data_IF_451569998973
#
_entry.id   IF_451569998973
#
_cell.length_a   1.000
_cell.length_b   1.000
_cell.length_c   1.000
_cell.angle_alpha   90.00
_cell.angle_beta   90.00
_cell.angle_gamma   90.00
#
_symmetry.space_group_name_H-M   'P 1'
#
loop_
_entity.id
_entity.type
_entity.pdbx_description
1 polymer ?
#
# COMPACT_ATOMS: atom_id res chain seq x y z
N UNK A 1 26.97 -2.35 -28.47
CA UNK A 1 28.69 -2.52 -27.94
C UNK A 1 28.57 -2.79 -26.58
N UNK A 2 28.91 -3.92 -25.70
CA UNK A 2 28.87 -4.07 -24.94
C UNK A 2 29.67 -3.05 -23.61
N UNK A 3 29.41 -2.67 -22.52
CA UNK A 3 29.91 -2.19 -21.17
C UNK A 3 29.46 -2.52 -20.00
N UNK A 4 30.55 -4.16 -19.81
CA UNK A 4 31.54 -4.14 -18.66
C UNK A 4 31.48 -3.79 -17.53
N UNK A 5 31.45 -4.74 -16.51
CA UNK A 5 30.82 -4.24 -14.89
C UNK A 5 32.53 -3.96 -14.65
N UNK A 6 32.43 -3.44 -13.29
CA UNK A 6 33.54 -3.02 -12.75
C UNK A 6 33.03 -3.35 -10.99
N UNK A 7 33.66 -4.49 -10.43
CA UNK A 7 33.16 -4.42 -8.89
C UNK A 7 34.00 -3.65 -7.82
N UNK A 8 33.60 -3.25 -7.13
CA UNK A 8 34.72 -2.62 -5.58
C UNK A 8 35.03 -4.29 -5.33
N UNK A 9 36.52 -3.18 -4.48
CA UNK A 9 37.32 -4.05 -3.16
C UNK A 9 37.09 -4.07 -2.23
N UNK A 10 37.04 -4.96 -1.44
CA UNK A 10 37.25 -4.83 -0.03
C UNK A 10 38.62 -4.72 0.57
N UNK A 11 38.50 -4.02 1.52
CA UNK A 11 39.89 -3.86 2.13
C UNK A 11 39.92 -3.20 3.45
N UNK A 12 40.21 -4.49 4.53
CA UNK A 12 40.67 -4.23 6.12
C UNK A 12 41.78 -4.37 6.59
N UNK A 13 42.27 -3.18 7.53
CA UNK A 13 43.24 -2.91 8.40
C UNK A 13 42.99 -3.14 10.14
N UNK A 14 43.31 -3.87 10.38
CA UNK A 14 44.21 -4.20 12.07
C UNK A 14 43.86 -2.93 12.77
N UNK A 15 43.97 -3.04 14.41
CA UNK A 15 44.14 -2.39 15.40
C UNK A 15 45.36 -1.84 15.68
N UNK A 16 45.22 -0.68 16.70
CA UNK A 16 46.06 -0.43 17.72
C UNK A 16 45.93 -0.40 19.03
N UNK A 17 46.81 -0.62 20.38
CA UNK A 17 46.30 -0.75 21.56
C UNK A 17 47.36 0.00 22.34
N UNK A 18 46.87 0.78 23.33
CA UNK A 18 47.31 1.50 24.61
C UNK A 18 46.26 1.56 25.73
N UNK A 19 46.07 1.54 26.70
CA UNK A 19 46.66 0.88 27.80
C UNK A 19 46.78 2.37 28.85
N UNK A 20 46.99 1.69 30.32
CA UNK A 20 46.67 2.31 31.75
C UNK A 20 45.18 2.18 32.33
N UNK A 21 45.07 1.93 32.98
CA UNK A 21 45.53 1.00 33.57
C UNK A 21 45.10 1.27 35.91
N UNK A 22 44.64 0.46 36.34
CA UNK A 22 43.44 -0.17 37.28
C UNK A 22 43.65 -0.86 38.44
N UNK A 23 44.44 -1.63 38.27
CA UNK A 23 45.26 -2.80 39.77
C UNK A 23 44.10 -2.85 41.10
N UNK A 24 44.34 -4.60 40.89
CA UNK A 24 43.81 -5.63 41.70
C UNK A 24 42.38 -5.52 42.29
N UNK A 25 42.05 -6.81 42.87
CA UNK A 25 42.63 -8.14 42.49
C UNK A 25 40.58 -9.21 43.22
N UNK A 26 41.09 -10.29 42.77
CA UNK A 26 42.27 -11.14 43.21
C UNK A 26 41.74 -12.79 42.59
N UNK A 27 42.54 -13.99 43.25
CA UNK A 27 42.94 -15.40 42.40
C UNK A 27 42.31 -16.34 44.14
N UNK A 28 42.31 -17.76 44.13
CA UNK A 28 42.10 -18.21 43.06
C UNK A 28 40.61 -19.42 43.47
N UNK A 29 40.42 -20.69 42.46
CA UNK A 29 41.17 -21.31 41.75
C UNK A 29 39.89 -22.34 40.69
N UNK A 30 40.39 -23.17 40.26
CA UNK A 30 41.24 -24.57 39.72
C UNK A 30 41.05 -25.24 38.40
N UNK A 31 42.08 -25.64 38.11
CA UNK A 31 41.95 -27.26 37.60
C UNK A 31 40.54 -28.07 37.21
N UNK A 32 40.19 -29.28 37.01
CA UNK A 32 40.65 -29.58 35.14
C UNK A 32 39.64 -30.66 34.40
N UNK A 33 39.59 -31.05 33.75
CA UNK A 33 40.56 -31.91 32.64
C UNK A 33 39.97 -32.00 31.03
N UNK A 34 40.22 -32.56 29.90
CA UNK A 34 41.38 -33.49 29.50
C UNK A 34 40.72 -34.72 29.79
N UNK A 35 40.72 -35.58 28.49
CA UNK A 35 41.16 -35.83 27.30
C UNK A 35 40.45 -36.87 26.78
N UNK A 36 40.46 -37.30 25.46
CA UNK A 36 40.50 -38.43 24.51
C UNK A 36 39.76 -39.25 24.52
N UNK A 37 39.16 -40.00 23.88
CA UNK A 37 38.76 -39.85 21.80
C UNK A 37 38.35 -40.80 21.40
N UNK A 38 37.90 -41.81 20.39
CA UNK A 38 38.65 -41.44 19.14
C UNK A 38 37.67 -41.17 17.84
N UNK A 39 37.23 -42.51 17.04
CA UNK A 39 36.70 -41.76 15.97
C UNK A 39 35.74 -43.29 14.91
N UNK A 40 34.87 -43.56 14.20
CA UNK A 40 34.75 -44.18 13.43
C UNK A 40 33.78 -43.42 12.48
N UNK A 41 33.22 -43.97 10.99
CA UNK A 41 32.35 -42.93 9.60
C UNK A 41 31.71 -43.83 9.21
N UNK A 42 30.66 -43.29 8.84
CA UNK A 42 29.68 -43.76 7.96
C UNK A 42 28.68 -42.23 7.54
N UNK A 43 28.45 -42.53 6.22
CA UNK A 43 27.34 -41.67 5.38
C UNK A 43 27.07 -42.78 4.22
N UNK A 44 25.81 -42.18 3.29
CA UNK A 44 25.16 -41.12 3.11
C UNK A 44 24.12 -41.40 3.55
N UNK A 45 23.18 -39.93 2.99
CA UNK A 45 21.75 -40.08 2.28
C UNK A 45 21.48 -38.39 1.93
N UNK A 46 21.53 -37.83 0.94
CA UNK A 46 21.82 -36.90 -0.38
C UNK A 46 19.80 -37.43 -0.31
N UNK A 47 19.15 -35.94 -0.59
CA UNK A 47 18.01 -35.89 -1.83
C UNK A 47 16.63 -35.32 -0.91
N UNK A 48 17.00 -33.73 -2.03
CA UNK A 48 16.50 -32.76 -1.95
C UNK A 48 16.55 -31.76 -2.68
N UNK A 49 17.14 -31.92 -3.69
CA UNK A 49 17.73 -30.55 -4.99
C UNK A 49 16.28 -30.13 -5.44
N UNK A 50 16.22 -28.93 -4.68
CA UNK A 50 14.72 -28.08 -5.55
C UNK A 50 15.42 -27.78 -6.72
N UNK A 51 14.53 -28.23 -8.56
CA UNK A 51 14.80 -27.89 -9.55
C UNK A 51 15.32 -26.24 -9.78
N UNK A 52 16.17 -25.75 -10.59
CA UNK A 52 15.61 -24.59 -11.21
C UNK A 52 14.99 -24.20 -11.72
N UNK A 53 13.57 -23.64 -11.40
CA UNK A 53 12.83 -23.04 -12.22
C UNK A 53 13.46 -22.26 -13.82
N UNK A 54 13.30 -23.49 -14.72
CA UNK A 54 13.42 -22.57 -15.87
C UNK A 54 13.32 -21.53 -16.63
N UNK A 55 14.11 -20.77 -17.20
CA UNK A 55 14.10 -19.37 -17.35
C UNK A 55 13.61 -19.29 -18.87
N UNK A 56 12.71 -20.14 -19.11
CA UNK A 56 12.02 -20.38 -20.49
C UNK A 56 10.20 -20.33 -19.52
N UNK A 57 10.04 -21.08 -18.40
CA UNK A 57 8.94 -20.76 -17.19
C UNK A 57 8.86 -19.75 -17.29
N UNK A 58 9.99 -19.16 -16.51
CA UNK A 58 9.92 -18.40 -15.81
C UNK A 58 9.22 -16.49 -17.49
N UNK A 59 9.89 -16.84 -17.36
CA UNK A 59 9.65 -16.23 -19.35
C UNK A 59 8.77 -16.34 -19.65
N UNK A 60 7.71 -17.21 -19.20
CA UNK A 60 6.27 -17.75 -19.61
C UNK A 60 5.25 -17.16 -18.82
N UNK A 61 5.37 -17.22 -17.80
CA UNK A 61 4.48 -15.98 -16.80
C UNK A 61 4.40 -14.86 -16.68
N UNK A 62 6.02 -14.19 -16.97
CA UNK A 62 5.83 -12.98 -16.92
C UNK A 62 4.66 -12.26 -18.59
N UNK A 63 4.46 -13.83 -19.62
CA UNK A 63 3.80 -13.08 -20.88
C UNK A 63 1.79 -12.78 -20.89
N UNK A 64 1.73 -13.15 -19.29
CA UNK A 64 0.10 -13.38 -19.01
C UNK A 64 -0.16 -12.60 -18.07
N UNK A 65 0.50 -11.69 -17.35
CA UNK A 65 0.41 -10.48 -16.28
C UNK A 65 -0.50 -9.29 -17.11
N UNK A 66 -1.56 -9.06 -16.40
CA UNK A 66 -2.73 -7.70 -16.33
C UNK A 66 -1.49 -6.61 -16.85
N UNK A 67 -1.69 -5.30 -17.59
CA UNK A 67 -1.09 -4.11 -17.29
C UNK A 67 -1.37 -3.56 -15.92
N UNK A 68 -0.12 -3.08 -15.57
CA UNK A 68 -0.54 -1.91 -14.04
C UNK A 68 -1.68 -0.91 -14.78
N UNK A 69 -3.18 -0.69 -14.24
CA UNK A 69 -3.92 0.17 -14.44
C UNK A 69 -2.74 1.69 -13.27
N UNK A 70 -2.62 2.42 -14.45
CA UNK A 70 -1.68 4.07 -14.15
C UNK A 70 -2.67 4.98 -14.66
N UNK A 71 -3.19 5.86 -13.49
CA UNK A 71 -3.84 7.02 -14.08
C UNK A 71 -3.58 8.00 -14.28
N UNK A 72 -4.11 8.36 -15.49
CA UNK A 72 -3.82 9.67 -16.23
C UNK A 72 -4.88 10.97 -15.90
N UNK A 73 -4.41 12.00 -16.47
CA UNK A 73 -4.86 13.59 -16.10
C UNK A 73 -6.63 13.35 -15.86
N UNK A 74 -7.67 13.62 -14.70
CA UNK A 74 -8.70 13.25 -14.81
C UNK A 74 -9.30 11.72 -14.49
N UNK A 75 -8.59 10.97 -13.99
CA UNK A 75 -9.10 9.67 -14.08
C UNK A 75 -8.99 9.49 -12.46
N UNK A 76 -10.43 8.90 -12.16
CA UNK A 76 -10.65 8.60 -11.06
C UNK A 76 -10.06 7.01 -10.41
N UNK A 77 -9.61 7.31 -9.85
CA UNK A 77 -9.14 5.64 -8.63
C UNK A 77 -9.04 5.83 -7.28
N UNK A 78 -9.13 4.20 -7.06
CA UNK A 78 -9.00 3.71 -5.90
C UNK A 78 -7.90 3.53 -4.97
N UNK A 79 -7.33 4.56 -4.41
CA UNK A 79 -6.06 4.46 -3.46
C UNK A 79 -6.46 3.82 -2.36
N UNK A 80 -5.53 2.93 -1.98
CA UNK A 80 -5.72 1.91 -1.20
C UNK A 80 -4.60 1.13 -0.63
N UNK A 81 -4.57 1.19 0.80
CA UNK A 81 -3.32 0.44 1.82
C UNK A 81 -3.61 -0.39 2.73
N UNK A 82 -3.38 -1.75 2.54
CA UNK A 82 -3.60 -2.68 3.64
C UNK A 82 -2.48 -2.12 4.71
N UNK A 83 -2.83 -2.72 6.58
CA UNK A 83 -2.29 -2.27 7.18
C UNK A 83 -0.84 -2.61 7.68
N UNK A 84 0.04 -3.07 6.66
CA UNK A 84 1.25 -3.34 6.67
C UNK A 84 2.11 -2.51 5.31
N UNK A 85 1.55 -2.15 5.08
CA UNK A 85 1.70 -1.27 3.45
C UNK A 85 2.58 -2.86 3.00
N UNK A 86 1.93 -3.77 2.21
CA UNK A 86 2.53 -4.25 1.58
C UNK A 86 1.42 -4.73 0.47
N UNK A 87 0.38 -4.42 0.93
CA UNK A 87 -0.26 -4.51 -0.42
C UNK A 87 -1.69 -3.23 -0.68
N UNK A 88 -0.90 -2.44 -1.88
CA UNK A 88 -1.87 -1.19 -2.07
C UNK A 88 -1.51 -1.22 -3.70
N UNK A 89 -2.07 0.32 -3.90
CA UNK A 89 -2.46 1.02 -4.97
C UNK A 89 -2.95 2.75 -4.90
N UNK A 90 -1.68 3.58 -5.44
CA UNK A 90 -1.81 4.70 -5.93
C UNK A 90 -1.78 5.63 -7.35
N UNK A 91 -2.22 4.45 -8.34
CA UNK A 91 -2.76 4.99 -9.44
C UNK A 91 -1.13 5.52 -10.48
N UNK A 92 -0.19 5.09 -10.12
CA UNK A 92 0.95 5.14 -10.94
C UNK A 92 1.98 3.81 -11.05
N UNK A 93 2.87 4.10 -11.81
CA UNK A 93 3.42 2.93 -12.26
C UNK A 93 4.77 2.42 -11.60
N UNK A 94 4.87 2.88 -10.20
CA UNK A 94 5.77 2.38 -9.29
C UNK A 94 5.39 0.61 -9.04
N UNK A 95 5.02 -0.13 -9.15
CA UNK A 95 5.55 -1.67 -9.03
C UNK A 95 5.00 -1.85 -7.66
N UNK A 96 6.21 -1.74 -6.99
CA UNK A 96 6.50 -1.80 -5.45
C UNK A 96 5.85 -1.31 -4.50
N UNK A 97 4.91 -0.13 -4.68
CA UNK A 97 4.23 0.78 -4.17
C UNK A 97 2.39 0.32 -4.86
N UNK A 98 2.36 -0.37 -5.84
CA UNK A 98 1.12 -0.49 -6.93
C UNK A 98 0.88 -1.40 -6.99
N UNK A 99 0.80 -2.55 -6.16
CA UNK A 99 0.98 -3.77 -6.86
C UNK A 99 -0.74 -4.71 -6.84
N UNK A 100 -1.41 -3.62 -6.46
CA UNK A 100 -3.41 -3.85 -6.37
C UNK A 100 -3.61 -3.34 -7.35
N UNK A 101 -2.67 -2.73 -8.20
CA UNK A 101 -2.77 -1.38 -9.31
C UNK A 101 -3.48 -3.05 -10.75
N UNK A 102 -3.18 -4.24 -10.53
CA UNK A 102 -3.12 -4.75 -11.40
C UNK A 102 -4.69 -5.16 -11.81
N UNK A 103 -5.41 -5.12 -12.69
CA UNK A 103 -7.10 -5.40 -13.35
C UNK A 103 -7.91 -4.11 -11.98
N UNK A 104 -7.17 -3.28 -11.69
CA UNK A 104 -8.04 -2.32 -10.99
C UNK A 104 -8.94 -1.08 -11.79
N UNK A 105 -9.67 -0.91 -11.55
CA UNK A 105 -10.82 -0.16 -11.78
C UNK A 105 -10.60 1.42 -11.94
N UNK A 106 -9.93 1.68 -12.59
CA UNK A 106 -10.61 3.59 -12.89
C UNK A 106 -11.42 3.93 -13.76
N UNK A 107 -11.60 5.39 -13.78
CA UNK A 107 -12.84 5.67 -14.21
C UNK A 107 -12.45 7.05 -14.61
N UNK A 108 -12.71 7.87 -16.18
CA UNK A 108 -11.91 8.76 -16.76
C UNK A 108 -13.26 9.51 -16.38
N UNK A 109 -13.24 11.01 -15.62
CA UNK A 109 -14.04 11.74 -14.97
C UNK A 109 -14.42 12.38 -16.60
N UNK A 110 -15.54 12.52 -17.25
CA UNK A 110 -15.93 13.14 -18.16
C UNK A 110 -17.04 14.68 -18.51
N UNK A 111 -17.12 14.86 -16.39
CA UNK A 111 -18.43 15.87 -16.48
C UNK A 111 -19.09 14.90 -14.75
N UNK A 112 -19.74 16.17 -14.87
CA UNK A 112 -21.13 15.79 -13.49
C UNK A 112 -21.61 14.17 -13.71
N UNK A 113 -21.71 13.24 -12.79
CA UNK A 113 -22.61 11.80 -12.68
C UNK A 113 -21.84 10.68 -11.82
N UNK A 114 -22.38 9.58 -12.01
CA UNK A 114 -22.38 8.32 -11.12
C UNK A 114 -21.12 7.55 -12.03
N UNK A 115 -20.09 7.42 -11.21
CA UNK A 115 -18.71 6.58 -11.33
C UNK A 115 -18.58 5.70 -10.42
N UNK A 116 -17.66 4.23 -10.82
CA UNK A 116 -17.37 3.39 -9.84
C UNK A 116 -15.75 3.17 -9.82
N UNK A 117 -15.01 3.08 -9.31
CA UNK A 117 -13.29 2.36 -8.89
C UNK A 117 -13.19 1.30 -8.34
N UNK A 118 -12.56 0.10 -8.34
CA UNK A 118 -12.33 -0.94 -7.53
C UNK A 118 -10.81 -0.97 -7.86
N UNK A 119 -10.23 -2.04 -6.70
CA UNK A 119 -8.86 -2.92 -6.68
C UNK A 119 -9.62 -4.28 -6.07
N UNK A 120 -8.81 -5.33 -6.81
CA UNK A 120 -8.79 -6.62 -7.11
C UNK A 120 -7.49 -7.31 -6.82
N UNK A 121 -7.84 -8.34 -5.91
CA UNK A 121 -6.56 -9.92 -5.59
C UNK A 121 -6.65 -11.05 -6.84
N UNK A 122 -8.04 -10.64 -7.71
CA UNK A 122 -8.26 -11.69 -9.00
C UNK A 122 -7.46 -11.11 -10.15
N UNK A 123 -6.19 -11.44 -10.21
CA UNK A 123 -5.23 -10.88 -11.66
C UNK A 123 -4.49 -11.50 -11.50
N UNK A 124 -3.18 -12.50 -12.02
CA UNK A 124 -2.12 -12.86 -12.49
C UNK A 124 -0.87 -12.02 -11.94
N UNK A 125 -1.00 -10.49 -12.19
CA UNK A 125 0.00 -9.64 -12.08
C UNK A 125 0.13 -9.20 -10.30
N UNK A 126 -0.92 -9.17 -9.69
CA UNK A 126 -1.05 -8.91 -7.95
C UNK A 126 -0.36 -10.18 -7.71
N UNK A 127 -1.07 -11.66 -8.14
CA UNK A 127 -0.72 -12.49 -7.27
C UNK A 127 0.91 -12.73 -8.03
N UNK A 128 1.71 -12.55 -8.62
CA UNK A 128 2.92 -12.53 -9.12
C UNK A 128 3.48 -11.95 -8.53
N UNK A 129 3.05 -10.48 -8.09
CA UNK A 129 3.75 -9.52 -7.33
C UNK A 129 3.82 -9.65 -5.84
N UNK A 130 3.04 -10.63 -5.58
CA UNK A 130 3.12 -10.66 -3.93
C UNK A 130 3.39 -12.36 -3.47
N UNK A 131 3.74 -13.08 -4.53
CA UNK A 131 3.94 -14.55 -4.24
C UNK A 131 4.64 -14.68 -5.13
N UNK A 132 5.83 -14.36 -6.46
CA UNK A 132 6.37 -14.87 -7.71
C UNK A 132 5.76 -16.04 -8.20
N UNK A 133 4.60 -16.42 -8.08
CA UNK A 133 3.45 -16.95 -8.47
C UNK A 133 2.18 -16.56 -9.33
N UNK A 134 1.77 -16.53 -10.43
CA UNK A 134 0.61 -16.04 -11.07
C UNK A 134 -0.44 -16.97 -10.47
N UNK A 135 -0.01 -18.53 -9.98
CA UNK A 135 -1.08 -19.46 -10.22
C UNK A 135 -1.36 -19.21 -8.76
N UNK A 136 -0.27 -18.84 -7.42
CA UNK A 136 -0.74 -18.81 -6.04
C UNK A 136 -1.82 -17.19 -5.46
N UNK A 137 -3.13 -17.58 -5.16
CA UNK A 137 -3.98 -17.05 -4.80
C UNK A 137 -4.00 -16.69 -3.06
N UNK A 138 -3.33 -17.15 -2.30
CA UNK A 138 -2.90 -17.34 -1.00
C UNK A 138 -2.84 -16.02 -0.26
N UNK A 139 -1.81 -15.11 -1.00
CA UNK A 139 -1.77 -13.72 -0.74
C UNK A 139 -2.71 -12.68 -0.64
N UNK A 140 -3.23 -12.43 0.56
CA UNK A 140 -4.18 -11.58 0.35
C UNK A 140 -3.81 -10.33 1.32
N UNK A 141 -4.40 -8.64 0.75
CA UNK A 141 -4.60 -7.83 1.55
C UNK A 141 -5.01 -8.04 3.31
N UNK A 142 -4.59 -7.72 4.22
CA UNK A 142 -5.25 -8.14 5.92
C UNK A 142 -5.18 -6.29 5.95
N UNK A 143 -5.90 -5.99 6.94
CA UNK A 143 -6.45 -5.02 7.61
C UNK A 143 -6.38 -3.63 6.65
N UNK A 144 -6.59 -2.53 7.28
CA UNK A 144 -6.61 -1.00 6.64
C UNK A 144 -5.89 -0.51 6.97
N UNK A 145 -5.29 0.82 6.33
CA UNK A 145 -4.33 2.18 6.74
C UNK A 145 -4.96 2.77 6.12
N UNK A 146 -5.03 2.91 4.88
CA UNK A 146 -6.05 4.03 4.22
C UNK A 146 -6.69 3.70 3.03
N UNK A 147 -7.78 4.19 2.47
CA UNK A 147 -8.38 4.38 1.69
C UNK A 147 -9.29 5.71 0.99
N UNK A 148 -9.19 5.84 -0.23
CA UNK A 148 -10.11 7.37 -0.93
C UNK A 148 -9.72 6.83 -2.27
N UNK A 149 -10.97 7.56 -2.41
CA UNK A 149 -11.27 7.67 -4.41
C UNK A 149 -10.63 8.82 -4.53
N UNK A 150 -9.70 9.05 -5.20
CA UNK A 150 -9.09 9.94 -6.17
C UNK A 150 -9.05 10.50 -7.27
N UNK A 151 -8.82 11.74 -7.50
CA UNK A 151 -8.81 12.10 -9.21
C UNK A 151 -7.57 12.37 -9.52
N UNK A 152 -7.17 12.08 -10.55
CA UNK A 152 -5.43 12.63 -11.15
C UNK A 152 -5.63 13.80 -11.61
N UNK A 153 -4.73 14.78 -10.98
CA UNK A 153 -4.89 16.41 -11.30
C UNK A 153 -6.16 16.93 -11.23
N UNK A 154 -6.83 16.77 -9.83
CA UNK A 154 -8.23 16.46 -10.02
C UNK A 154 -8.37 18.31 -9.64
N UNK A 155 -7.92 19.04 -9.13
CA UNK A 155 -8.05 20.19 -8.72
C UNK A 155 -7.31 21.59 -9.85
N UNK A 156 -6.72 20.65 -11.10
CA UNK A 156 -6.36 21.27 -12.04
C UNK A 156 -7.34 21.09 -13.48
N UNK A 157 -7.39 19.96 -13.58
CA UNK A 157 -8.33 19.31 -14.35
C UNK A 157 -10.25 20.16 -14.46
N UNK A 158 -10.38 19.81 -12.91
CA UNK A 158 -11.75 20.17 -12.06
C UNK A 158 -11.80 20.88 -11.27
N UNK A 159 -10.98 22.40 -11.01
CA UNK A 159 -11.29 23.24 -9.78
C UNK A 159 -12.19 23.41 -8.98
N UNK A 160 -11.90 22.52 -7.80
CA UNK A 160 -13.24 22.28 -7.00
C UNK A 160 -14.17 21.43 -6.75
N UNK A 161 -14.10 20.68 -7.79
CA UNK A 161 -14.75 19.32 -8.09
C UNK A 161 -14.92 18.15 -6.61
N UNK A 162 -16.23 17.93 -6.14
CA UNK A 162 -16.72 17.53 -5.24
C UNK A 162 -17.46 16.01 -5.14
N UNK A 163 -16.53 14.88 -4.91
CA UNK A 163 -17.05 13.45 -5.12
C UNK A 163 -17.81 12.83 -3.58
N UNK A 164 -18.75 12.72 -4.25
CA UNK A 164 -19.32 12.19 -2.52
C UNK A 164 -19.35 10.51 -2.73
N UNK A 165 -18.82 10.02 -1.81
CA UNK A 165 -19.12 8.36 -2.04
C UNK A 165 -20.62 8.17 -1.83
N UNK A 166 -21.14 7.14 -2.70
CA UNK A 166 -22.25 6.68 -2.15
C UNK A 166 -22.71 5.28 -1.50
N UNK A 167 -21.23 4.27 -1.79
CA UNK A 167 -21.82 3.23 -1.01
C UNK A 167 -20.14 1.98 -1.21
N UNK A 168 -19.45 1.31 -0.06
CA UNK A 168 -18.29 1.07 -0.14
C UNK A 168 -19.00 -0.71 -0.46
N UNK A 169 -18.05 -1.51 -1.42
CA UNK A 169 -18.56 -2.33 -1.23
C UNK A 169 -17.16 -3.50 -1.10
N UNK A 170 -17.03 -4.65 0.00
CA UNK A 170 -16.29 -5.18 0.19
C UNK A 170 -16.10 -7.19 0.08
N UNK A 171 -15.78 -7.34 -0.96
CA UNK A 171 -15.54 -9.11 -1.13
C UNK A 171 -17.14 -9.06 -1.72
N UNK A 172 -18.08 -8.39 -2.82
CA UNK A 172 -19.61 -8.55 -2.93
C UNK A 172 -20.69 -7.89 -1.77
N UNK A 173 -20.14 -7.34 -0.34
CA UNK A 173 -21.07 -7.10 0.64
C UNK A 173 -20.83 -5.38 0.79
N UNK A 174 -22.23 -4.74 0.35
CA UNK A 174 -21.84 -3.46 0.95
C UNK A 174 -21.43 -3.03 2.55
N UNK A 175 -20.61 -2.21 2.72
CA UNK A 175 -20.41 -2.05 4.69
C UNK A 175 -21.09 -0.67 4.70
N UNK A 176 -21.50 -0.38 5.79
CA UNK A 176 -22.27 0.68 6.24
C UNK A 176 -21.28 1.79 6.69
N UNK A 177 -21.36 3.10 5.81
CA UNK A 177 -20.96 3.87 6.40
C UNK A 177 -21.10 4.87 7.96
N UNK A 178 -20.10 5.09 8.73
CA UNK A 178 -20.60 5.77 9.91
C UNK A 178 -21.21 6.94 9.87
N UNK A 179 -19.78 7.53 9.05
CA UNK A 179 -20.24 9.43 8.81
C UNK A 179 -19.99 9.50 7.61
N UNK A 180 -20.14 10.83 7.25
CA UNK A 180 -19.66 11.20 5.52
C UNK A 180 -18.56 11.30 4.70
N UNK A 181 -17.76 10.03 3.67
CA UNK A 181 -16.55 11.11 3.47
C UNK A 181 -16.12 12.54 2.92
N UNK A 182 -15.09 12.93 3.13
CA UNK A 182 -14.79 14.35 2.59
C UNK A 182 -14.35 14.45 1.54
N UNK A 183 -14.53 15.85 0.57
CA UNK A 183 -13.62 16.11 -0.42
C UNK A 183 -12.84 17.02 -0.23
N UNK A 184 -11.18 16.67 -0.59
CA UNK A 184 -9.80 17.53 0.09
C UNK A 184 -8.92 17.08 -1.09
N UNK A 185 -7.99 18.26 -0.85
CA UNK A 185 -6.47 18.24 -1.15
C UNK A 185 -5.16 18.18 -0.57
N UNK A 186 -4.56 17.46 -0.56
CA UNK A 186 -3.12 17.87 0.51
C UNK A 186 -2.03 18.29 -0.17
N UNK A 187 -1.65 18.67 -1.85
CA UNK A 187 -0.74 18.94 -2.30
C UNK A 187 -1.46 20.17 -2.93
N UNK A 188 -2.51 20.54 -3.46
CA UNK A 188 -3.24 21.33 -4.06
C UNK A 188 -2.91 20.96 -6.21
N UNK A 189 -3.25 19.58 -5.91
CA UNK A 189 -2.71 19.31 -7.01
C UNK A 189 -3.86 18.30 -7.46
N UNK A 190 -3.97 17.01 -6.27
CA UNK A 190 -4.58 15.83 -6.49
C UNK A 190 -6.30 16.10 -5.62
N UNK A 191 -7.08 15.54 -6.41
CA UNK A 191 -8.61 15.98 -5.55
C UNK A 191 -9.11 14.47 -4.89
N UNK A 192 -9.18 14.03 -3.51
CA UNK A 192 -9.50 13.02 -3.53
C UNK A 192 -10.90 13.02 -2.27
N UNK A 193 -11.85 11.97 -2.11
CA UNK A 193 -12.48 11.52 -1.09
C UNK A 193 -11.84 10.93 -0.14
N UNK A 194 -11.67 11.03 1.04
CA UNK A 194 -11.20 10.31 2.32
C UNK A 194 -12.14 9.35 2.90
N UNK A 195 -12.08 8.37 2.72
CA UNK A 195 -13.43 7.16 3.54
C UNK A 195 -12.37 6.63 4.84
N UNK A 196 -11.26 6.28 4.57
CA UNK A 196 -10.55 5.83 5.63
C UNK A 196 -9.11 6.19 5.91
N UNK A 197 -8.31 7.08 6.37
CA UNK A 197 -7.14 7.51 7.24
C UNK A 197 -7.11 7.49 8.41
N UNK A 198 -5.85 6.45 9.19
CA UNK A 198 -5.89 6.08 10.29
C UNK A 198 -4.73 7.50 10.88
N UNK A 199 -4.39 8.11 10.69
CA UNK A 199 -3.63 9.45 10.89
C UNK A 199 -4.24 10.84 11.06
N UNK A 200 -5.64 10.67 10.41
CA UNK A 200 -6.43 11.89 10.73
C UNK A 200 -8.10 11.46 11.21
N UNK A 201 -8.59 11.76 11.98
CA UNK A 201 -9.56 11.83 12.57
C UNK A 201 -11.18 12.68 12.31
N UNK A 202 -11.14 13.89 11.40
CA UNK A 202 -11.62 14.84 10.91
C UNK A 202 -11.27 15.47 9.59
N UNK A 203 -12.13 15.97 8.89
CA UNK A 203 -11.43 16.76 7.82
C UNK A 203 -10.59 17.55 8.12
N UNK A 204 -9.82 17.89 6.75
CA UNK A 204 -8.77 19.23 6.73
C UNK A 204 -9.60 20.29 6.56
N UNK A 205 -8.75 21.56 6.57
CA UNK A 205 -9.49 22.78 6.38
C UNK A 205 -9.91 23.80 4.96
N UNK A 206 -9.95 22.67 4.09
CA UNK A 206 -9.89 22.59 3.00
C UNK A 206 -10.89 21.62 2.31
N UNK A 207 -11.33 20.94 3.38
CA UNK A 207 -12.62 20.38 3.35
C UNK A 207 -13.64 20.26 2.84
N UNK A 208 -14.08 19.67 1.64
CA UNK A 208 -15.62 20.20 0.90
C UNK A 208 -16.73 19.09 0.98
N UNK A 209 -17.67 19.81 0.31
CA UNK A 209 -19.20 18.32 -0.12
C UNK A 209 -19.70 19.21 -0.87
N UNK A 210 -21.11 18.42 -1.11
CA UNK A 210 -21.96 18.51 -2.07
C UNK A 210 -23.07 19.95 -1.12
N UNK A 211 -22.52 19.82 0.19
CA UNK A 211 -23.33 21.03 0.69
C UNK A 211 -22.35 22.48 0.42
N UNK A 212 -21.65 22.46 0.43
CA UNK A 212 -20.23 22.98 0.44
C UNK A 212 -19.13 23.16 1.26
N UNK A 213 -18.33 24.14 1.73
CA UNK A 213 -17.13 24.15 2.53
C UNK A 213 -17.67 23.17 3.56
N UNK A 214 -16.74 22.22 4.83
CA UNK A 214 -17.17 21.68 6.00
C UNK A 214 -16.95 22.46 7.14
N UNK A 215 -16.20 23.35 6.57
CA UNK A 215 -15.57 24.61 7.83
C UNK A 215 -16.01 25.96 7.18
N UNK A 216 -17.39 26.72 8.33
CA UNK A 216 -17.78 27.56 7.79
C UNK A 216 -16.62 29.16 8.14
N UNK A 217 -15.96 28.77 9.80
CA UNK A 217 -14.52 29.84 9.53
C UNK A 217 -14.12 28.39 9.91
N UNK A 218 -12.79 28.43 8.68
CA UNK A 218 -11.68 26.99 9.28
C UNK A 218 -10.82 27.81 10.20
N UNK A 219 -10.42 28.85 10.04
CA UNK A 219 -8.88 29.78 11.08
C UNK A 219 -9.73 29.38 12.93
N UNK A 220 -11.17 29.83 13.17
CA UNK A 220 -11.79 29.46 14.73
C UNK A 220 -12.22 28.16 14.58
N UNK A 221 -11.88 26.93 13.85
CA UNK A 221 -12.10 25.65 13.67
C UNK A 221 -13.83 25.58 13.73
N UNK A 222 -14.47 26.29 12.99
CA UNK A 222 -16.07 26.60 13.08
C UNK A 222 -16.55 25.84 11.89
N UNK A 223 -17.00 24.21 11.88
CA UNK A 223 -17.69 23.57 10.95
C UNK A 223 -19.03 24.53 10.71
N UNK A 224 -19.26 24.37 9.48
CA UNK A 224 -20.28 24.48 8.80
C UNK A 224 -21.79 23.62 9.94
N UNK A 225 -23.04 23.87 9.35
CA UNK A 225 -24.06 23.04 10.07
C UNK A 225 -24.45 21.32 9.75
N UNK A 226 -24.14 21.23 8.90
CA UNK A 226 -23.83 19.95 8.33
C UNK A 226 -22.45 19.14 8.62
N UNK A 227 -21.37 20.14 8.63
CA UNK A 227 -19.86 19.56 8.79
C UNK A 227 -19.43 18.67 10.07
N UNK A 228 -20.11 18.27 11.15
CA UNK A 228 -20.23 17.32 12.07
C UNK A 228 -20.95 16.20 11.52
N UNK A 229 -21.12 15.81 10.25
CA UNK A 229 -21.41 14.93 9.62
C UNK A 229 -20.35 13.77 8.95
N UNK A 230 -19.04 14.92 9.20
CA UNK A 230 -18.02 14.41 8.22
C UNK A 230 -16.94 13.98 8.98
N UNK A 231 -16.52 12.78 8.05
CA UNK A 231 -15.04 12.28 8.73
C UNK A 231 -13.53 12.01 8.44
N UNK A 232 -12.67 11.65 8.58
CA UNK A 232 -11.69 10.78 7.90
C UNK A 232 -11.60 9.57 8.10
N UNK A 233 -12.71 8.78 8.88
CA UNK A 233 -12.59 7.06 9.53
C UNK A 233 -13.92 6.96 8.69
N UNK A 234 -14.61 6.71 7.89
CA UNK A 234 -16.29 7.06 7.43
C UNK A 234 -16.74 5.13 7.47
N UNK A 235 -16.23 4.36 7.95
CA UNK A 235 -16.33 3.12 7.69
C UNK A 235 -15.86 2.61 9.36
N UNK A 236 -15.97 1.00 9.28
CA UNK A 236 -15.62 0.48 10.61
C UNK A 236 -14.59 -0.47 9.72
N UNK A 237 -13.49 -0.38 9.95
CA UNK A 237 -11.69 -0.50 9.47
C UNK A 237 -11.75 -2.25 9.56
N UNK A 238 -12.43 -2.89 10.61
CA UNK A 238 -12.57 -4.22 11.07
C UNK A 238 -13.07 -5.58 10.02
N UNK A 239 -14.30 -4.67 9.39
CA UNK A 239 -14.33 -5.75 8.42
C UNK A 239 -12.79 -5.93 7.36
N UNK A 240 -12.25 -5.37 7.53
CA UNK A 240 -11.18 -5.24 6.46
C UNK A 240 -9.53 -6.43 7.06
N UNK A 241 -10.34 -6.84 8.89
CA UNK A 241 -8.98 -7.63 9.07
C UNK A 241 -8.78 -8.91 9.05
N UNK A 242 -10.01 -9.81 8.46
CA UNK A 242 -9.94 -11.03 8.29
C UNK A 242 -9.46 -11.14 6.72
N UNK A 243 -8.94 -10.32 6.26
CA UNK A 243 -8.74 -10.26 4.64
C UNK A 243 -9.67 -10.21 3.77
N UNK A 244 -9.37 -9.35 2.32
CA UNK A 244 -10.38 -8.82 1.51
C UNK A 244 -9.98 -9.11 0.31
N UNK A 245 -10.18 -9.46 -1.28
CA UNK A 245 -10.00 -10.08 -2.22
C UNK A 245 -10.85 -8.62 -3.70
N UNK A 246 -11.80 -8.13 -3.05
CA UNK A 246 -12.38 -6.73 -4.16
C UNK A 246 -12.74 -6.02 -3.13
N UNK A 247 -12.34 -4.54 -3.33
CA UNK A 247 -12.88 -3.66 -3.00
C UNK A 247 -13.46 -2.60 -3.93
N UNK A 248 -14.63 -2.32 -4.05
CA UNK A 248 -15.61 -1.67 -5.00
C UNK A 248 -15.96 0.08 -4.69
N UNK A 249 -16.30 0.85 -5.19
CA UNK A 249 -17.19 2.04 -4.83
C UNK A 249 -17.45 2.67 -5.64
N UNK A 250 -18.55 3.29 -5.09
CA UNK A 250 -19.76 3.71 -6.24
C UNK A 250 -19.52 5.19 -5.25
N UNK A 251 -19.80 6.17 -6.57
CA UNK A 251 -19.51 7.97 -6.03
C UNK A 251 -19.87 8.54 -7.03
N UNK A 252 -20.48 9.85 -6.68
CA UNK A 252 -21.02 10.63 -7.71
C UNK A 252 -19.88 11.97 -7.85
N UNK A 253 -19.27 12.37 -8.91
CA UNK A 253 -18.87 13.45 -8.98
C UNK A 253 -20.27 14.66 -9.85
N UNK A 254 -19.50 15.29 -9.30
CA UNK A 254 -20.34 17.05 -8.94
C UNK A 254 -19.48 18.14 -8.76
N UNK A 255 -19.95 19.09 -9.20
CA UNK A 255 -19.35 20.96 -9.28
C UNK A 255 -18.60 20.80 -10.36
N UNK A 256 -18.72 20.71 -11.40
CA UNK A 256 -17.90 20.48 -12.40
C UNK A 256 -18.28 21.29 -13.57
N UNK A 257 -18.12 22.75 -13.80
CA UNK A 257 -18.84 23.59 -14.56
C UNK A 257 -19.19 23.19 -16.22
N UNK A 258 -20.47 23.10 -16.71
CA UNK A 258 -21.17 23.03 -17.67
C UNK A 258 -20.64 23.99 -19.14
#
# INVERSE_FOLDING_TARGET
MKKLISGLLITAMLCTMVSCGGKKSDTPADKAADSSAEANADAPAEEATEAPTSSAEAGSQLSDLEPLAVAETGDAYLAIADSAFKKQYWGNDDIDSNNLGYNAGIAHITGNGDYTVSVTTDSNGYRFATTGNKDDASAVPTGLSFMAVMIRDGETAFPGVVITVNSVVVNGNEISMTSKPYTSSDDGKETRANIFNEWQTKPPKDGRCAEGPIYADPANDVLADYGSAYSAQSIDRSVFDAGWNKVEVNFTVSGIAE
#
